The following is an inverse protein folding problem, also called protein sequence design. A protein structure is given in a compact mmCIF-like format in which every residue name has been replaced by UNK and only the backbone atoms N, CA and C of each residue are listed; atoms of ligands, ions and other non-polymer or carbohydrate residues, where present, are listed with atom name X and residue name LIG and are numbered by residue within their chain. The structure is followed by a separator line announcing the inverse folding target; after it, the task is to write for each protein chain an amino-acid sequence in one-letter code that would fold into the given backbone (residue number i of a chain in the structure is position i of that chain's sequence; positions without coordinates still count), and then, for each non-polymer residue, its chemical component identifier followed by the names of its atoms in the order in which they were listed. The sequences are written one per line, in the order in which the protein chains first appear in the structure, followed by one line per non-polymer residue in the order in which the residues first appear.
data_IF_247394923676
#
_entry.id   IF_247394923676
#
_cell.length_a   1.000
_cell.length_b   1.000
_cell.length_c   1.000
_cell.angle_alpha   90.00
_cell.angle_beta   90.00
_cell.angle_gamma   90.00
#
_symmetry.space_group_name_H-M   'P 1'
#
loop_
_entity.id
_entity.type
_entity.pdbx_description
1 polymer ?
#
# COMPACT_ATOMS: atom_id res chain seq x y z
N UNK A 1 10.44 2.62 -4.99
CA UNK A 1 11.62 3.58 -6.05
C UNK A 1 10.44 4.57 -7.15
N UNK A 2 11.12 5.44 -7.02
CA UNK A 2 10.80 6.54 -8.04
C UNK A 2 11.12 6.82 -9.33
N UNK A 3 12.25 6.57 -9.72
CA UNK A 3 12.89 6.90 -10.76
C UNK A 3 13.20 5.33 -11.77
N UNK A 4 13.49 5.88 -13.15
CA UNK A 4 13.81 5.05 -13.92
C UNK A 4 15.62 4.16 -13.55
N UNK A 5 16.73 5.03 -13.70
CA UNK A 5 17.76 4.71 -13.22
C UNK A 5 17.52 3.58 -12.01
N UNK A 6 17.08 4.37 -10.70
CA UNK A 6 17.48 3.62 -9.45
C UNK A 6 16.71 2.40 -9.86
N UNK A 7 15.51 2.16 -10.63
CA UNK A 7 14.71 0.78 -10.51
C UNK A 7 15.23 0.07 -11.51
N UNK A 8 16.40 -0.03 -12.17
CA UNK A 8 16.84 -0.61 -13.27
C UNK A 8 18.05 -1.12 -12.39
N UNK A 9 18.40 -0.56 -11.26
CA UNK A 9 19.78 -1.09 -10.60
C UNK A 9 18.97 -1.83 -9.69
N UNK A 10 18.02 -1.80 -9.09
CA UNK A 10 17.25 -2.78 -8.04
C UNK A 10 16.56 -3.95 -8.60
N UNK A 11 16.25 -3.95 -10.10
CA UNK A 11 14.95 -4.98 -10.70
C UNK A 11 15.57 -6.40 -10.79
N UNK A 12 14.63 -6.88 -10.16
CA UNK A 12 15.43 -8.61 -9.89
C UNK A 12 16.17 -8.85 -9.06
N UNK A 13 16.42 -7.72 -8.12
CA UNK A 13 17.17 -7.80 -6.57
C UNK A 13 16.13 -8.10 -5.90
N UNK A 14 14.52 -7.47 -6.51
CA UNK A 14 13.42 -7.77 -5.11
C UNK A 14 12.34 -8.11 -5.98
N UNK A 15 11.33 -9.17 -5.16
CA UNK A 15 10.24 -9.53 -5.70
C UNK A 15 9.44 -7.78 -6.30
N UNK A 16 9.14 -7.21 -5.18
CA UNK A 16 8.09 -5.83 -5.08
C UNK A 16 8.44 -4.62 -5.75
N UNK A 17 8.60 -3.87 -6.17
CA UNK A 17 8.87 -2.26 -6.23
C UNK A 17 7.62 -1.56 -5.81
N UNK A 18 7.42 -0.97 -4.93
CA UNK A 18 6.65 -0.13 -4.53
C UNK A 18 6.72 1.50 -4.75
N UNK A 19 5.91 2.42 -5.55
CA UNK A 19 5.61 3.67 -6.58
C UNK A 19 4.95 4.12 -5.42
N UNK A 20 5.45 4.65 -4.08
CA UNK A 20 4.80 4.92 -2.84
C UNK A 20 4.61 6.69 -2.80
N UNK A 21 3.46 7.17 -2.31
CA UNK A 21 3.24 8.43 -2.00
C UNK A 21 3.89 9.48 -1.26
N UNK A 22 4.73 8.52 -0.38
CA UNK A 22 5.87 8.93 0.22
C UNK A 22 6.83 10.07 -0.42
N UNK A 23 6.68 9.92 -2.13
CA UNK A 23 7.48 10.70 -2.72
C UNK A 23 7.54 12.14 -2.73
N UNK A 24 5.99 12.68 -2.37
CA UNK A 24 5.76 13.73 -2.11
C UNK A 24 7.00 14.54 -0.84
N UNK A 25 6.79 13.67 0.39
CA UNK A 25 7.88 14.01 1.27
C UNK A 25 9.24 14.24 0.88
N UNK A 26 9.60 12.78 0.26
CA UNK A 26 10.75 13.20 -0.07
C UNK A 26 11.67 13.49 -1.08
N UNK A 27 10.65 13.74 -2.35
CA UNK A 27 11.03 14.36 -3.41
C UNK A 27 11.05 15.83 -3.70
N UNK A 28 9.63 15.97 -2.92
CA UNK A 28 9.04 17.44 -2.99
C UNK A 28 9.18 18.40 -2.44
N UNK A 29 9.42 17.23 -0.90
CA UNK A 29 9.37 18.97 0.06
C UNK A 29 8.02 19.13 0.71
N UNK A 30 7.64 18.14 0.43
CA UNK A 30 6.01 18.19 1.06
C UNK A 30 5.92 17.85 2.10
N UNK A 31 5.54 18.42 3.42
CA UNK A 31 4.92 18.17 4.78
C UNK A 31 4.00 16.66 5.09
N UNK A 32 3.27 15.95 4.30
CA UNK A 32 2.45 14.83 4.32
C UNK A 32 2.27 14.17 2.59
N UNK A 33 1.72 12.96 3.04
CA UNK A 33 1.41 12.29 1.55
C UNK A 33 0.30 13.14 0.97
N UNK A 34 -1.12 13.65 1.97
CA UNK A 34 -2.37 14.33 1.01
C UNK A 34 -2.21 14.84 0.02
N UNK A 35 -1.06 15.55 -0.06
CA UNK A 35 -1.36 16.44 -1.43
C UNK A 35 -0.42 15.86 -2.71
N UNK A 36 -0.33 14.67 -2.48
CA UNK A 36 0.32 13.80 -4.12
C UNK A 36 -0.87 13.72 -4.66
N UNK A 37 -0.53 13.91 -6.29
CA UNK A 37 -1.65 13.74 -7.16
C UNK A 37 -1.46 12.50 -7.68
N UNK A 38 -2.68 12.51 -8.42
CA UNK A 38 -2.62 11.11 -8.89
C UNK A 38 -1.99 11.01 -10.58
N UNK A 39 -1.55 12.66 -10.92
CA UNK A 39 -0.61 12.75 -11.91
C UNK A 39 0.97 12.76 -11.69
N UNK A 40 1.33 13.02 -10.50
CA UNK A 40 2.43 12.58 -10.06
C UNK A 40 3.18 11.54 -9.91
N UNK A 41 2.15 10.73 -9.02
CA UNK A 41 2.31 9.12 -8.81
C UNK A 41 2.03 8.63 -10.74
N UNK A 42 1.71 8.97 -11.37
CA UNK A 42 1.52 8.43 -12.71
C UNK A 42 2.98 8.61 -13.81
N UNK A 43 3.41 9.63 -13.48
CA UNK A 43 4.48 10.33 -13.79
C UNK A 43 5.74 9.28 -13.86
N UNK A 44 5.78 9.24 -12.30
CA UNK A 44 7.16 8.42 -11.78
C UNK A 44 6.30 6.49 -11.67
N UNK A 45 5.51 6.07 -11.67
CA UNK A 45 4.92 4.80 -11.95
C UNK A 45 5.34 4.36 -13.82
N UNK A 46 5.31 5.27 -14.30
CA UNK A 46 5.52 5.09 -15.90
C UNK A 46 6.52 4.83 -16.21
N UNK A 47 8.07 5.71 -15.25
CA UNK A 47 9.06 5.50 -15.43
C UNK A 47 9.64 4.33 -14.86
N UNK A 48 9.48 4.00 -13.58
CA UNK A 48 9.72 3.02 -12.85
C UNK A 48 8.93 1.61 -13.72
N UNK A 49 7.96 1.60 -14.06
CA UNK A 49 7.29 0.47 -14.61
C UNK A 49 8.02 0.01 -15.87
N UNK A 50 8.41 1.07 -16.79
CA UNK A 50 9.61 0.99 -18.16
C UNK A 50 10.66 0.63 -17.84
N UNK A 51 10.98 0.95 -16.18
CA UNK A 51 12.82 0.10 -16.31
C UNK A 51 12.66 -1.19 -15.45
N UNK A 52 11.54 -1.99 -14.96
CA UNK A 52 11.02 -2.73 -14.55
C UNK A 52 10.86 -4.10 -15.71
N UNK A 53 11.65 -5.00 -15.04
CA UNK A 53 11.29 -6.23 -16.14
C UNK A 53 11.17 -7.15 -15.25
N UNK A 54 11.36 -7.20 -14.10
CA UNK A 54 11.42 -8.38 -13.54
C UNK A 54 10.97 -8.60 -12.24
N UNK A 55 10.47 -7.29 -11.52
CA UNK A 55 10.37 -7.16 -10.38
C UNK A 55 8.76 -6.89 -10.75
N UNK A 56 8.02 -7.36 -9.41
CA UNK A 56 6.35 -6.63 -9.86
C UNK A 56 6.41 -4.94 -9.25
N UNK A 57 5.34 -4.60 -9.97
CA UNK A 57 5.30 -3.03 -9.87
C UNK A 57 3.78 -2.54 -8.93
N UNK A 58 4.06 -1.94 -8.14
CA UNK A 58 2.95 -1.69 -7.33
C UNK A 58 2.39 -0.12 -7.26
N UNK A 59 1.68 0.66 -7.74
CA UNK A 59 1.34 2.22 -7.37
C UNK A 59 0.66 2.16 -6.13
N UNK A 60 1.19 2.85 -5.46
CA UNK A 60 0.52 3.85 -4.43
C UNK A 60 -0.74 4.40 -4.48
N UNK A 61 -1.63 3.98 -3.94
CA UNK A 61 -3.29 4.90 -4.49
C UNK A 61 -2.61 6.31 -3.22
N UNK A 62 -2.76 7.54 -3.95
CA UNK A 62 -2.95 8.67 -3.19
C UNK A 62 -4.32 9.09 -2.18
N UNK A 63 -3.91 9.96 -1.59
CA UNK A 63 -5.09 10.35 -0.58
C UNK A 63 -6.05 10.10 -1.09
N UNK A 64 -7.78 10.13 -0.80
CA UNK A 64 -8.84 9.98 -0.64
C UNK A 64 -9.80 10.87 -0.28
N UNK A 65 -10.03 11.71 -0.69
CA UNK A 65 -10.78 12.42 0.35
C UNK A 65 -12.30 12.27 0.79
N UNK A 66 -13.16 11.94 0.13
CA UNK A 66 -13.99 11.52 0.07
C UNK A 66 -14.12 9.83 -0.20
N UNK A 67 -13.93 8.97 0.57
CA UNK A 67 -13.83 7.66 0.27
C UNK A 67 -15.21 7.17 -0.68
N UNK A 68 -15.25 6.54 -1.44
CA UNK A 68 -16.27 6.08 -2.12
C UNK A 68 -16.13 4.90 -3.32
N UNK A 69 -16.69 3.89 -2.84
CA UNK A 69 -16.05 2.44 -3.63
C UNK A 69 -16.09 2.50 -5.26
N UNK A 70 -17.05 2.84 -5.81
CA UNK A 70 -17.39 2.98 -7.09
C UNK A 70 -15.91 4.17 -7.81
N UNK A 71 -16.08 4.81 -7.25
CA UNK A 71 -15.35 6.16 -7.32
C UNK A 71 -13.55 5.27 -7.20
N UNK A 72 -13.47 4.90 -6.32
CA UNK A 72 -11.80 4.55 -6.25
C UNK A 72 -11.53 3.74 -7.29
N UNK A 73 -12.52 2.67 -7.37
CA UNK A 73 -12.15 1.50 -8.78
C UNK A 73 -12.24 2.12 -9.51
N UNK A 74 -13.04 3.15 -10.54
CA UNK A 74 -12.69 3.97 -11.39
C UNK A 74 -11.51 4.45 -11.58
N UNK A 75 -10.93 4.95 -10.52
CA UNK A 75 -9.18 5.55 -10.44
C UNK A 75 -8.51 4.62 -10.67
N UNK A 76 -8.46 3.15 -9.60
CA UNK A 76 -7.50 2.53 -9.98
C UNK A 76 -7.51 2.30 -11.20
N UNK A 77 -8.43 1.86 -12.10
CA UNK A 77 -8.73 1.00 -13.71
C UNK A 77 -8.41 2.33 -14.40
N UNK A 78 -8.38 3.35 -14.34
CA UNK A 78 -7.86 4.72 -14.95
C UNK A 78 -5.89 4.26 -14.72
N UNK A 79 -5.72 4.54 -14.17
CA UNK A 79 -3.85 4.63 -13.39
C UNK A 79 -3.75 3.07 -13.52
N UNK A 80 -4.14 1.62 -13.60
CA UNK A 80 -3.57 0.86 -13.77
C UNK A 80 -3.48 0.51 -15.62
N UNK A 81 -4.39 1.19 -16.16
CA UNK A 81 -4.40 1.24 -17.98
C UNK A 81 -3.33 2.31 -18.08
N UNK A 82 -3.12 3.26 -17.46
CA UNK A 82 -2.03 4.65 -17.66
C UNK A 82 -0.42 3.96 -17.58
N UNK A 83 -0.27 3.49 -16.12
CA UNK A 83 0.76 2.96 -16.44
C UNK A 83 1.23 1.30 -16.25
N UNK A 84 0.35 0.65 -16.64
CA UNK A 84 0.73 -0.85 -16.58
C UNK A 84 1.18 -1.23 -15.29
N UNK A 85 1.20 -1.05 -14.25
CA UNK A 85 1.53 -1.40 -12.89
C UNK A 85 0.98 -2.64 -12.84
N UNK A 86 1.46 -3.49 -11.94
CA UNK A 86 1.15 -5.28 -11.95
C UNK A 86 -0.14 -4.86 -10.23
N UNK A 87 -0.42 -3.66 -9.78
CA UNK A 87 -1.18 -3.96 -8.81
C UNK A 87 -1.32 -2.46 -7.87
N UNK A 88 -1.90 -2.75 -6.70
CA UNK A 88 -1.92 -1.31 -6.42
C UNK A 88 -1.88 -1.74 -4.88
N UNK A 89 -1.61 -0.42 -4.17
CA UNK A 89 -1.41 -0.24 -2.58
C UNK A 89 -2.30 0.62 -1.93
N UNK A 90 -3.28 0.04 -1.06
CA UNK A 90 -4.25 1.35 -0.72
C UNK A 90 -4.31 0.99 0.89
N UNK A 91 -4.34 2.27 1.27
CA UNK A 91 -4.73 2.30 2.77
C UNK A 91 -5.56 2.35 3.21
N UNK A 92 -5.96 1.59 3.95
CA UNK A 92 -7.64 1.41 5.11
C UNK A 92 -7.76 -0.03 5.47
N UNK A 93 -8.84 -0.03 6.10
CA UNK A 93 -8.83 -1.14 7.15
C UNK A 93 -10.60 -2.10 6.04
N UNK A 94 -11.18 -2.42 7.44
CA UNK A 94 -12.66 -3.63 6.98
C UNK A 94 -13.51 -2.76 5.62
N UNK A 95 -13.64 -1.68 5.22
CA UNK A 95 -13.43 -0.64 4.42
C UNK A 95 -13.55 -0.93 2.57
N UNK A 96 -12.33 -1.68 2.88
CA UNK A 96 -11.52 -2.07 1.51
C UNK A 96 -11.98 -3.47 0.87
N UNK A 97 -12.93 -4.08 1.90
CA UNK A 97 -13.01 -5.07 1.59
C UNK A 97 -14.05 -5.41 0.08
N UNK A 98 -14.72 -4.72 0.29
CA UNK A 98 -15.98 -4.39 -1.02
C UNK A 98 -14.92 -4.23 -2.69
N UNK A 99 -14.02 -3.21 -1.99
CA UNK A 99 -12.84 -2.51 -3.00
C UNK A 99 -12.27 -3.72 -3.62
N UNK A 100 -11.17 -3.97 -2.69
CA UNK A 100 -10.59 -5.11 -2.85
C UNK A 100 -11.42 -6.56 -3.64
N UNK A 101 -12.63 -6.82 -3.50
CA UNK A 101 -13.88 -8.10 -4.18
C UNK A 101 -13.71 -7.57 -5.61
N UNK A 102 -13.79 -6.32 -5.96
CA UNK A 102 -14.57 -6.32 -7.33
C UNK A 102 -13.08 -5.79 -7.97
N UNK A 103 -11.75 -4.84 -7.64
CA UNK A 103 -10.78 -5.41 -7.99
C UNK A 103 -9.71 -6.44 -8.80
N UNK A 104 -10.24 -8.08 -7.51
CA UNK A 104 -9.50 -8.61 -8.20
C UNK A 104 -10.63 -9.73 -9.17
N UNK A 105 -12.03 -9.46 -8.95
CA UNK A 105 -12.51 -9.66 -10.11
C UNK A 105 -12.53 -8.98 -11.35
N UNK A 106 -11.93 -8.29 -11.28
CA UNK A 106 -11.07 -7.52 -12.91
C UNK A 106 -10.02 -8.01 -12.88
N UNK A 107 -9.11 -8.71 -12.13
CA UNK A 107 -7.79 -9.17 -12.30
C UNK A 107 -6.71 -8.09 -11.86
N UNK A 108 -7.15 -7.18 -11.25
CA UNK A 108 -5.99 -6.10 -10.67
C UNK A 108 -6.21 -6.54 -9.17
N UNK A 109 -4.22 -6.74 -8.83
CA UNK A 109 -3.77 -6.89 -7.53
C UNK A 109 -3.96 -5.98 -6.27
N UNK A 110 -4.24 -6.39 -5.33
CA UNK A 110 -4.25 -5.37 -4.27
C UNK A 110 -3.69 -5.65 -2.90
N UNK A 111 -2.54 -5.08 -3.07
CA UNK A 111 -1.64 -4.84 -1.52
C UNK A 111 -2.59 -3.77 -0.30
N UNK A 112 -3.32 -4.46 0.82
CA UNK A 112 -3.50 -3.84 1.31
C UNK A 112 -2.77 -3.47 3.32
N UNK A 113 -3.02 -2.36 3.02
CA UNK A 113 -2.03 -1.38 4.30
C UNK A 113 -2.68 -1.26 5.64
N UNK A 114 -2.65 -1.94 6.78
CA UNK A 114 -3.05 -2.05 8.04
C UNK A 114 -1.42 -1.01 8.96
N UNK A 115 -2.27 -1.01 10.10
CA UNK A 115 -1.50 -0.02 11.07
C UNK A 115 -1.38 1.28 10.98
N UNK A 116 -0.47 1.60 10.58
CA UNK A 116 -0.22 3.37 10.45
C UNK A 116 -0.19 3.97 9.03
N UNK A 117 -1.24 4.42 8.92
CA UNK A 117 -1.83 5.23 7.45
C UNK A 117 -1.33 6.93 7.52
N UNK A 118 -0.30 7.06 7.01
CA UNK A 118 0.27 8.32 6.53
C UNK A 118 -1.20 9.03 6.36
N UNK A 119 -1.71 8.88 5.25
CA UNK A 119 -2.89 9.49 4.76
C UNK A 119 -3.61 9.72 5.51
N UNK A 120 -4.12 9.50 7.14
CA UNK A 120 -5.34 9.62 7.93
C UNK A 120 -4.28 11.14 8.41
N UNK A 121 -3.48 11.18 8.31
CA UNK A 121 -2.49 12.54 9.21
C UNK A 121 -2.38 13.86 8.49
N UNK A 122 -2.77 14.92 8.81
CA UNK A 122 -1.86 16.20 8.23
C UNK A 122 -0.50 16.64 8.79
N UNK A 123 0.17 15.44 9.33
CA UNK A 123 1.57 15.88 9.90
C UNK A 123 1.99 14.65 10.43
N UNK A 124 3.53 14.29 9.87
CA UNK A 124 3.92 13.00 10.64
C UNK A 124 4.55 13.22 12.47
N UNK A 125 4.43 14.43 12.40
CA UNK A 125 4.32 14.82 13.96
C UNK A 125 3.57 14.12 14.92
N UNK A 126 2.09 13.51 14.25
CA UNK A 126 1.02 12.85 14.65
C UNK A 126 1.18 11.24 14.63
N UNK A 127 2.17 11.17 13.74
CA UNK A 127 2.50 9.33 13.86
C UNK A 127 2.11 8.93 14.97
N UNK A 128 1.68 8.05 15.68
CA UNK A 128 1.51 6.96 16.34
C UNK A 128 1.82 5.04 16.09
N UNK A 129 2.31 4.23 16.92
CA UNK A 129 2.60 2.79 16.80
C UNK A 129 1.26 2.60 17.17
N UNK A 130 1.29 1.37 16.12
CA UNK A 130 -0.07 0.63 16.40
C UNK A 130 0.00 -0.84 17.15
N UNK A 131 -0.92 -1.36 18.09
CA UNK A 131 -1.08 -2.48 18.94
C UNK A 131 -0.43 -2.62 20.36
N UNK A 132 -0.26 -1.49 20.52
CA UNK A 132 0.11 -1.20 21.96
C UNK A 132 -0.89 -1.75 22.59
N UNK A 133 -2.27 -1.32 22.55
CA UNK A 133 -3.15 -2.01 23.75
C UNK A 133 -4.19 -3.31 22.89
N UNK A 134 -5.10 -4.12 24.08
CA UNK A 134 -5.49 -5.34 23.30
C UNK A 134 -6.33 -5.35 22.52
N UNK A 135 -7.55 -4.11 22.48
CA UNK A 135 -8.17 -3.47 21.07
C UNK A 135 -7.72 -3.78 19.75
N UNK A 136 -6.41 -2.88 20.28
CA UNK A 136 -5.79 -3.07 18.80
C UNK A 136 -5.45 -4.25 18.38
N UNK A 137 -4.69 -4.75 18.74
CA UNK A 137 -4.34 -6.24 18.03
C UNK A 137 -5.53 -7.21 17.64
N UNK A 138 -6.76 -6.79 18.71
CA UNK A 138 -7.38 -7.44 17.81
C UNK A 138 -8.32 -6.83 16.63
N UNK A 139 -8.40 -5.40 16.69
CA UNK A 139 -8.80 -5.52 15.23
C UNK A 139 -8.15 -5.47 14.30
N UNK A 140 -6.56 -5.33 14.38
CA UNK A 140 -5.60 -5.68 13.37
C UNK A 140 -5.52 -6.79 12.89
N UNK A 141 -5.88 -7.46 13.44
CA UNK A 141 -5.71 -9.24 13.34
C UNK A 141 -7.30 -9.89 12.29
N UNK A 142 -8.21 -9.12 12.96
CA UNK A 142 -9.36 -9.29 12.58
C UNK A 142 -9.71 -8.31 10.87
N UNK A 143 -9.13 -7.21 10.97
CA UNK A 143 -8.73 -6.68 9.69
C UNK A 143 -8.18 -7.61 8.39
N UNK A 144 -6.85 -7.80 9.63
CA UNK A 144 -5.87 -8.67 8.05
C UNK A 144 -6.49 -9.90 7.20
N UNK A 145 -7.45 -10.68 8.39
CA UNK A 145 -8.25 -11.70 7.62
C UNK A 145 -9.54 -11.48 6.52
N UNK A 146 -10.10 -10.75 7.26
CA UNK A 146 -10.96 -9.92 6.50
C UNK A 146 -10.50 -9.77 4.67
N UNK A 147 -9.35 -8.76 4.99
CA UNK A 147 -8.90 -8.62 3.45
C UNK A 147 -8.01 -9.50 2.95
N UNK A 148 -7.65 -10.38 3.62
CA UNK A 148 -7.30 -11.89 2.87
C UNK A 148 -8.46 -12.36 2.26
N UNK A 149 -8.92 -12.43 3.13
CA UNK A 149 -10.69 -13.23 2.79
C UNK A 149 -11.17 -12.66 1.41
N UNK A 150 -11.35 -11.27 1.19
CA UNK A 150 -11.65 -10.34 -0.06
C UNK A 150 -10.92 -10.66 -1.13
N UNK A 151 -9.70 -11.13 -1.17
CA UNK A 151 -8.95 -11.23 -1.78
C UNK A 151 -7.25 -10.33 -2.08
N UNK A 152 -7.33 -10.08 -0.90
CA UNK A 152 -5.63 -9.02 -0.79
C UNK A 152 -4.48 -10.01 -1.23
N UNK A 153 -3.50 -9.97 -2.15
CA UNK A 153 -2.78 -10.58 -2.34
C UNK A 153 -1.89 -10.72 -1.34
N UNK A 154 -1.22 -9.71 -0.73
CA UNK A 154 -0.26 -8.80 0.52
C UNK A 154 -0.74 -7.75 1.42
N UNK A 155 -0.37 -8.12 2.59
CA UNK A 155 -0.24 -7.15 3.76
C UNK A 155 0.47 -6.18 3.97
N UNK A 156 0.52 -4.69 3.76
CA UNK A 156 1.62 -4.43 4.14
C UNK A 156 1.42 -3.91 5.90
N UNK A 157 2.17 -4.04 6.78
CA UNK A 157 2.06 -3.33 8.28
C UNK A 157 3.24 -2.29 8.39
N UNK A 158 2.35 -1.23 8.53
CA UNK A 158 3.72 -0.33 9.10
C UNK A 158 3.13 0.69 10.45
N UNK A 159 4.20 0.80 11.42
CA UNK A 159 4.41 1.18 12.77
C UNK A 159 3.72 0.18 13.98
N UNK A 160 3.40 -1.00 12.76
CA UNK A 160 2.89 -1.94 14.34
C UNK A 160 3.74 -2.62 15.14
N UNK A 161 3.75 -2.93 16.30
CA UNK A 161 4.83 -3.63 17.57
C UNK A 161 4.82 -4.71 17.31
N UNK A 162 6.15 -5.27 17.57
CA UNK A 162 6.80 -6.58 16.94
C UNK A 162 5.58 -7.64 17.01
N UNK A 163 5.76 -8.09 18.13
CA UNK A 163 4.33 -9.45 18.40
C UNK A 163 3.34 -9.35 18.25
N UNK A 164 2.88 -8.19 17.80
CA UNK A 164 1.42 -8.04 16.89
C UNK A 164 1.86 -7.86 15.09
N UNK A 165 2.36 -7.18 14.64
CA UNK A 165 2.77 -7.90 13.27
C UNK A 165 3.38 -9.58 13.21
N UNK A 166 3.91 -9.95 14.39
CA UNK A 166 3.97 -11.35 14.07
C UNK A 166 2.66 -12.24 13.77
N UNK A 167 2.10 -12.20 15.04
CA UNK A 167 0.62 -12.32 15.03
C UNK A 167 -0.46 -12.47 13.98
N UNK A 168 0.10 -11.45 13.26
CA UNK A 168 -0.54 -11.17 12.17
C UNK A 168 -0.17 -11.97 10.82
N UNK A 169 1.16 -11.76 10.36
CA UNK A 169 2.03 -12.80 9.94
C UNK A 169 1.57 -14.13 10.05
N UNK A 170 1.71 -14.62 11.11
CA UNK A 170 1.04 -16.21 11.22
C UNK A 170 -0.25 -16.35 10.95
N UNK A 171 -1.37 -15.49 10.76
CA UNK A 171 -3.12 -15.94 11.03
C UNK A 171 -3.57 -15.65 9.69
N UNK A 172 -2.73 -15.31 8.54
CA UNK A 172 -2.45 -14.75 7.41
C UNK A 172 -1.88 -16.03 6.47
N UNK A 173 -2.70 -16.42 5.33
CA UNK A 173 -1.59 -17.05 4.31
C UNK A 173 -1.20 -16.43 3.18
N UNK A 174 -1.08 -15.07 3.40
CA UNK A 174 -0.73 -13.98 1.88
C UNK A 174 0.86 -13.36 2.78
N UNK A 175 1.51 -13.01 2.07
CA UNK A 175 2.76 -12.50 2.25
C UNK A 175 2.56 -11.61 3.25
N UNK A 176 3.41 -10.85 4.14
CA UNK A 176 3.19 -9.70 5.31
C UNK A 176 4.58 -8.84 4.95
N UNK A 177 4.55 -7.46 4.68
CA UNK A 177 5.62 -6.54 4.73
C UNK A 177 5.96 -5.74 5.29
N UNK A 178 6.61 -5.62 6.29
CA UNK A 178 6.97 -4.54 7.40
C UNK A 178 7.67 -3.48 7.49
N UNK A 179 6.51 -2.50 7.49
CA UNK A 179 7.54 -0.94 7.78
C UNK A 179 7.99 -0.45 9.18
N UNK A 180 8.63 -0.39 9.69
CA UNK A 180 8.80 -0.05 11.11
C UNK A 180 7.66 -0.92 12.27
N UNK A 181 7.84 -2.47 11.62
CA UNK A 181 6.87 -3.07 12.42
C UNK A 181 7.49 -4.23 12.93
N UNK A 182 8.19 -5.38 12.22
CA UNK A 182 8.57 -6.74 12.90
C UNK A 182 9.82 -6.86 11.69
N UNK A 183 10.80 -8.10 12.36
CA UNK A 183 11.19 -8.90 11.50
C UNK A 183 10.99 -10.08 11.19
N UNK A 184 9.74 -10.32 11.90
CA UNK A 184 8.91 -11.73 10.97
C UNK A 184 7.93 -11.29 10.28
N UNK A 185 7.90 -10.46 9.31
CA UNK A 185 6.93 -9.91 8.40
C UNK A 185 8.10 -9.56 6.95
#
# INVERSE_FOLDING_TARGET
SYSFNFTKTIDGLIDVILVGDSMGMVLYGMDNTRNVTDDMMIAHAKAVKKASTKSLVFFDLPYVKNFNETSVIKRVKRIIKLTKCDGVKIEGNIELVNVIKKLKKIGIPVMAHLGLQPQKFSSSNKYKIYGRGKHDLINILKDAKLLEEAGAISILLEGVISHVARQVTNSVSIPTIGIGASKYC
#
